data_IF_999390898878
#
_entry.id   IF_999390898878
#
_cell.length_a   1.000
_cell.length_b   1.000
_cell.length_c   1.000
_cell.angle_alpha   90.00
_cell.angle_beta   90.00
_cell.angle_gamma   90.00
#
_symmetry.space_group_name_H-M   'P 1'
#
loop_
_entity.id
_entity.type
_entity.pdbx_description
1 polymer ?
#
# COMPACT_ATOMS: atom_id res chain seq x y z
N UNK A 1 2.34 -14.24 -4.64
CA UNK A 1 2.06 -13.80 -5.60
C UNK A 1 1.63 -14.27 -7.03
N UNK A 2 0.99 -14.02 -7.88
CA UNK A 2 0.18 -14.11 -8.85
C UNK A 2 1.26 -14.80 -9.82
N UNK A 3 2.16 -13.84 -9.90
CA UNK A 3 3.21 -14.01 -10.93
C UNK A 3 4.44 -15.89 -10.44
N UNK A 4 3.94 -15.92 -9.02
CA UNK A 4 4.70 -17.64 -9.25
C UNK A 4 4.13 -18.48 -9.73
N UNK A 5 2.64 -18.19 -10.60
CA UNK A 5 1.70 -19.25 -11.21
C UNK A 5 1.34 -19.58 -12.61
N UNK A 6 1.91 -20.57 -13.11
CA UNK A 6 2.13 -20.65 -14.92
C UNK A 6 0.08 -20.49 -15.02
N UNK A 7 -0.88 -20.67 -14.28
CA UNK A 7 -1.86 -20.62 -15.08
C UNK A 7 -2.98 -18.75 -14.64
N UNK A 8 -1.71 -18.08 -13.93
CA UNK A 8 -2.42 -16.85 -13.62
C UNK A 8 -1.48 -16.28 -14.56
N UNK A 9 -2.86 -15.01 -15.20
CA UNK A 9 -2.66 -14.12 -16.16
C UNK A 9 -2.68 -12.78 -15.13
N UNK A 10 -1.30 -12.19 -14.47
CA UNK A 10 -1.25 -11.02 -14.00
C UNK A 10 -1.02 -9.88 -14.22
N UNK A 11 -1.81 -8.99 -14.66
CA UNK A 11 -2.30 -8.09 -15.25
C UNK A 11 -1.72 -6.60 -14.38
N UNK A 12 -1.21 -5.67 -15.32
CA UNK A 12 -1.34 -4.20 -14.70
C UNK A 12 -1.87 -3.24 -15.40
N UNK A 13 -2.82 -3.26 -14.29
CA UNK A 13 -4.55 -2.17 -14.81
C UNK A 13 -4.17 -0.96 -14.96
N UNK A 14 -4.89 -0.10 -15.65
CA UNK A 14 -5.12 1.47 -15.55
C UNK A 14 -4.53 1.82 -14.74
N UNK A 15 -5.12 1.89 -13.32
CA UNK A 15 -5.19 2.25 -11.92
C UNK A 15 -3.40 2.12 -11.46
N UNK A 16 -2.78 1.19 -11.92
CA UNK A 16 -1.32 1.69 -11.86
C UNK A 16 -0.32 2.56 -11.99
N UNK A 17 0.46 2.70 -11.03
CA UNK A 17 1.88 3.89 -11.14
C UNK A 17 2.92 2.59 -11.96
N UNK A 18 3.03 3.11 -13.69
CA UNK A 18 4.07 2.13 -14.02
C UNK A 18 5.49 2.38 -13.78
N UNK A 19 6.56 1.68 -13.04
CA UNK A 19 8.07 1.98 -13.45
C UNK A 19 8.42 1.03 -13.80
N UNK A 20 8.61 1.23 -15.31
CA UNK A 20 9.07 0.00 -16.18
C UNK A 20 10.11 -0.73 -16.14
N UNK A 21 11.40 0.30 -15.76
CA UNK A 21 12.62 -0.45 -15.22
C UNK A 21 12.17 -1.20 -14.00
N UNK A 22 11.78 -0.87 -13.20
CA UNK A 22 11.30 -1.98 -12.13
C UNK A 22 10.10 -2.86 -12.29
N UNK A 23 9.47 -2.92 -13.54
CA UNK A 23 9.22 -4.39 -13.70
C UNK A 23 9.78 -4.96 -14.15
N UNK A 24 10.36 -4.39 -15.44
CA UNK A 24 11.35 -5.78 -15.86
C UNK A 24 12.71 -5.97 -14.67
N UNK A 25 12.90 -5.26 -14.19
CA UNK A 25 13.81 -5.67 -12.87
C UNK A 25 13.52 -6.69 -12.03
N UNK A 26 12.16 -6.57 -11.71
CA UNK A 26 11.43 -7.78 -10.87
C UNK A 26 10.77 -8.88 -11.34
N UNK A 27 10.33 -8.90 -12.71
CA UNK A 27 10.07 -10.12 -13.99
C UNK A 27 12.11 -10.54 -14.06
N UNK A 28 12.94 -10.13 -14.38
CA UNK A 28 14.02 -10.94 -14.17
C UNK A 28 14.89 -11.66 -12.81
N UNK A 29 14.63 -10.77 -11.86
CA UNK A 29 14.69 -11.07 -10.62
C UNK A 29 13.72 -12.41 -10.22
N UNK A 30 12.69 -12.72 -10.57
CA UNK A 30 11.70 -13.80 -10.57
C UNK A 30 12.14 -14.96 -11.54
N UNK A 31 12.59 -14.45 -12.42
CA UNK A 31 13.10 -15.88 -13.12
C UNK A 31 14.43 -16.31 -12.67
N UNK A 32 15.32 -15.47 -12.19
CA UNK A 32 16.89 -15.65 -12.02
C UNK A 32 16.33 -16.42 -11.07
N UNK A 33 15.46 -16.47 -9.98
CA UNK A 33 15.43 -17.15 -8.69
C UNK A 33 14.54 -18.76 -9.19
N UNK A 34 14.54 -19.49 -10.04
CA UNK A 34 13.87 -20.33 -10.73
C UNK A 34 12.61 -20.41 -11.27
N UNK A 35 11.79 -19.66 -10.81
CA UNK A 35 10.15 -19.24 -11.25
C UNK A 35 10.03 -19.00 -12.96
N UNK A 36 9.19 -19.72 -13.81
CA UNK A 36 9.42 -19.60 -14.84
C UNK A 36 8.70 -18.54 -15.60
N UNK A 37 9.23 -17.95 -16.63
CA UNK A 37 8.40 -16.58 -16.92
C UNK A 37 7.06 -16.64 -16.89
N UNK A 38 6.40 -15.30 -15.73
CA UNK A 38 5.22 -15.29 -15.58
C UNK A 38 4.36 -14.90 -16.67
N UNK A 39 3.29 -14.90 -17.22
CA UNK A 39 2.12 -14.18 -17.87
C UNK A 39 1.80 -13.14 -17.44
N UNK A 40 2.44 -11.84 -18.01
CA UNK A 40 2.13 -10.56 -17.63
C UNK A 40 1.56 -10.03 -19.07
N UNK A 41 0.30 -8.99 -18.57
CA UNK A 41 -0.40 -8.23 -19.59
C UNK A 41 -0.13 -6.47 -18.73
N UNK A 42 0.60 -5.93 -19.70
CA UNK A 42 0.28 -4.04 -19.42
C UNK A 42 -0.79 -3.70 -19.94
N UNK A 43 -1.82 -2.83 -19.37
CA UNK A 43 -2.72 -1.99 -19.83
C UNK A 43 -1.79 -1.06 -20.74
N UNK A 44 -2.20 -0.71 -21.96
CA UNK A 44 -1.92 0.28 -23.06
C UNK A 44 -2.44 1.31 -22.75
N UNK A 45 -3.24 1.52 -21.39
CA UNK A 45 -4.05 2.92 -20.73
C UNK A 45 -3.00 3.33 -19.55
N UNK A 46 -2.23 2.21 -18.96
CA UNK A 46 -1.19 2.36 -17.82
C UNK A 46 -0.81 3.60 -18.12
N UNK A 47 -0.43 4.41 -16.94
CA UNK A 47 0.41 6.07 -16.87
C UNK A 47 2.34 5.44 -16.43
N UNK A 48 2.80 5.83 -17.46
CA UNK A 48 4.20 5.80 -17.20
C UNK A 48 4.42 6.79 -15.85
N UNK A 49 5.46 6.43 -15.06
CA UNK A 49 6.79 7.20 -14.38
C UNK A 49 7.67 7.46 -14.99
N UNK A 50 7.72 8.69 -15.24
CA UNK A 50 8.44 9.53 -16.00
C UNK A 50 9.89 9.37 -15.25
N UNK A 51 11.10 9.54 -15.52
CA UNK A 51 12.38 9.77 -15.12
C UNK A 51 12.90 11.18 -13.77
N UNK A 52 11.76 12.17 -13.97
CA UNK A 52 11.80 13.22 -13.48
C UNK A 52 10.86 13.39 -12.87
N UNK A 53 10.20 12.28 -12.33
CA UNK A 53 9.14 11.93 -11.15
C UNK A 53 9.57 11.63 -10.02
N UNK A 54 10.90 11.41 -9.86
CA UNK A 54 11.85 10.73 -8.92
C UNK A 54 12.32 12.03 -8.48
N UNK A 55 12.78 12.40 -9.33
CA UNK A 55 14.04 13.49 -9.27
C UNK A 55 13.10 14.50 -8.40
N UNK A 56 12.09 15.22 -9.23
CA UNK A 56 11.09 16.43 -8.63
C UNK A 56 10.30 15.50 -6.85
N UNK A 57 9.90 14.06 -6.69
CA UNK A 57 9.98 14.22 -5.34
C UNK A 57 11.23 14.16 -4.08
N UNK A 58 12.33 13.91 -4.83
CA UNK A 58 13.16 14.03 -4.23
C UNK A 58 13.65 15.97 -3.96
N UNK A 59 13.84 16.56 -4.42
CA UNK A 59 13.77 18.10 -4.42
C UNK A 59 13.02 18.85 -3.57
N UNK A 60 11.22 17.91 -3.63
CA UNK A 60 10.36 18.51 -2.71
C UNK A 60 10.64 18.57 -1.76
N UNK A 61 11.01 16.93 -1.58
CA UNK A 61 11.42 16.65 0.48
C UNK A 61 12.87 17.22 0.92
N UNK A 62 13.51 17.93 -0.08
CA UNK A 62 14.51 18.43 0.00
C UNK A 62 14.36 20.14 0.49
N UNK A 63 13.47 20.62 -0.52
CA UNK A 63 13.13 21.78 -0.24
C UNK A 63 12.04 22.19 0.92
N UNK A 64 11.22 21.15 1.16
CA UNK A 64 10.79 21.15 2.60
C UNK A 64 11.53 21.19 4.05
N UNK A 65 12.72 20.56 3.94
CA UNK A 65 13.79 20.75 5.03
C UNK A 65 12.96 19.46 6.06
N UNK A 66 12.66 20.47 7.79
CA UNK A 66 12.40 19.93 8.86
C UNK A 66 10.76 19.76 9.04
N UNK A 67 10.02 20.09 7.72
CA UNK A 67 8.53 19.50 7.51
C UNK A 67 8.47 18.84 5.87
N UNK A 68 9.05 17.73 6.02
CA UNK A 68 9.25 16.89 5.19
C UNK A 68 7.70 15.81 5.21
N UNK A 69 7.48 14.93 4.35
CA UNK A 69 6.18 14.49 4.24
C UNK A 69 6.98 12.79 4.91
N UNK A 70 7.96 12.72 4.77
CA UNK A 70 8.91 11.58 4.87
C UNK A 70 8.45 10.70 3.31
N UNK A 71 8.35 10.96 2.37
CA UNK A 71 8.62 10.29 1.27
C UNK A 71 9.28 9.30 1.10
N UNK A 72 9.09 8.12 0.14
CA UNK A 72 10.17 7.03 -0.04
C UNK A 72 11.12 7.58 -1.26
N UNK A 73 10.25 9.12 -1.98
CA UNK A 73 11.33 9.31 -3.31
C UNK A 73 11.01 8.61 -4.17
N UNK A 74 10.02 7.55 -4.28
CA UNK A 74 9.58 7.39 -5.64
C UNK A 74 8.91 7.81 -6.52
N UNK A 75 8.77 9.07 -6.10
CA UNK A 75 8.35 9.70 -7.36
C UNK A 75 6.64 9.75 -7.50
N UNK A 76 5.84 9.13 -6.47
CA UNK A 76 4.32 9.13 -6.87
C UNK A 76 3.74 10.15 -6.71
N UNK A 77 3.74 11.51 -6.01
CA UNK A 77 3.36 12.63 -6.26
C UNK A 77 3.12 13.53 -6.95
N UNK A 78 4.54 13.80 -7.56
CA UNK A 78 4.07 14.16 -8.84
C UNK A 78 4.12 13.18 -9.90
N UNK A 79 3.61 12.09 -9.45
CA UNK A 79 3.42 11.21 -10.83
C UNK A 79 2.09 11.31 -11.30
N UNK A 80 0.96 11.25 -9.74
CA UNK A 80 -0.14 11.58 -9.83
C UNK A 80 -0.65 13.00 -9.94
N UNK A 81 0.59 13.80 -9.38
CA UNK A 81 -0.05 15.46 -9.89
C UNK A 81 0.05 15.09 -11.55
N UNK A 82 0.86 14.85 -12.22
CA UNK A 82 0.84 15.13 -13.71
C UNK A 82 -0.07 14.32 -14.11
N UNK A 83 -0.28 13.47 -13.93
CA UNK A 83 -1.79 12.40 -14.05
C UNK A 83 -3.07 13.42 -13.96
N UNK A 84 -3.44 14.06 -13.15
CA UNK A 84 -4.52 14.65 -12.77
C UNK A 84 -4.40 16.46 -13.36
N UNK A 85 -3.03 16.60 -13.41
CA UNK A 85 -2.92 17.18 -14.85
C UNK A 85 -3.31 17.18 -16.39
N UNK A 86 -3.30 15.89 -16.43
CA UNK A 86 -3.27 15.51 -17.80
C UNK A 86 -2.00 15.88 -18.51
N UNK A 87 -1.45 15.74 -17.81
CA UNK A 87 0.38 16.18 -18.49
C UNK A 87 1.09 14.58 -18.35
N UNK A 88 0.69 13.65 -17.48
CA UNK A 88 0.97 12.09 -17.47
C UNK A 88 1.38 11.32 -18.88
N UNK A 89 2.19 10.38 -19.03
CA UNK A 89 2.23 9.95 -20.36
C UNK A 89 1.41 8.26 -19.86
N UNK A 90 0.64 7.87 -20.94
CA UNK A 90 0.09 6.18 -21.10
C UNK A 90 1.16 5.61 -21.96
N UNK A 91 1.09 4.33 -21.82
CA UNK A 91 1.71 3.40 -22.37
C UNK A 91 1.54 3.34 -23.89
N UNK A 92 0.47 3.10 -24.34
CA UNK A 92 0.29 3.65 -25.69
C UNK A 92 0.60 4.55 -26.21
N UNK A 93 1.04 5.89 -25.64
CA UNK A 93 1.50 7.10 -26.50
C UNK A 93 2.94 6.80 -26.55
N UNK A 94 3.90 6.13 -25.87
CA UNK A 94 5.12 5.52 -26.45
C UNK A 94 5.39 4.49 -27.68
N UNK A 95 4.28 4.43 -28.32
CA UNK A 95 4.58 3.59 -29.77
C UNK A 95 3.85 4.89 -30.81
N UNK A 96 3.75 6.21 -30.45
CA UNK A 96 3.49 7.48 -31.28
C UNK A 96 4.77 8.27 -31.33
N UNK A 97 5.79 7.98 -32.02
CA UNK A 97 6.61 9.34 -31.44
C UNK A 97 6.66 10.24 -31.93
N UNK A 98 6.05 10.92 -33.13
CA UNK A 98 5.44 12.40 -33.44
C UNK A 98 4.84 13.00 -32.43
N UNK A 99 3.73 12.07 -31.77
CA UNK A 99 2.41 12.43 -30.55
C UNK A 99 3.86 12.91 -29.13
N UNK A 100 4.27 11.60 -29.32
CA UNK A 100 5.28 11.60 -28.05
C UNK A 100 6.33 12.81 -27.90
N UNK A 101 7.22 13.04 -28.79
CA UNK A 101 7.88 14.24 -29.30
C UNK A 101 7.51 15.77 -28.69
N UNK A 102 6.25 15.83 -29.51
CA UNK A 102 5.57 17.01 -29.50
C UNK A 102 5.15 17.26 -27.76
N UNK A 103 4.24 16.33 -27.32
CA UNK A 103 3.65 16.15 -25.98
C UNK A 103 5.41 16.22 -24.95
N UNK A 104 6.17 15.56 -25.24
CA UNK A 104 7.28 15.69 -24.30
C UNK A 104 7.78 16.98 -24.10
N UNK A 105 8.03 17.53 -25.05
CA UNK A 105 8.50 19.47 -25.21
C UNK A 105 7.70 20.14 -24.60
N UNK A 106 6.51 20.26 -24.72
CA UNK A 106 5.43 21.23 -23.80
C UNK A 106 5.34 20.60 -22.54
N UNK A 107 5.66 19.37 -21.60
CA UNK A 107 6.02 19.31 -20.86
C UNK A 107 7.44 19.46 -19.76
N UNK A 108 8.13 19.14 -21.01
CA UNK A 108 9.66 19.41 -20.44
C UNK A 108 10.30 21.50 -20.02
N UNK A 109 9.18 21.48 -20.29
CA UNK A 109 9.02 23.02 -20.83
C UNK A 109 8.81 23.62 -19.01
N UNK A 110 7.48 23.10 -18.78
CA UNK A 110 6.86 23.16 -17.08
C UNK A 110 8.09 22.78 -16.46
N UNK A 111 8.44 21.81 -16.44
CA UNK A 111 9.68 21.07 -15.57
C UNK A 111 10.74 21.31 -15.76
N UNK A 112 11.24 22.04 -16.88
CA UNK A 112 12.48 23.16 -16.19
C UNK A 112 12.13 23.85 -15.72
N UNK A 113 11.16 24.89 -16.02
CA UNK A 113 10.56 26.22 -15.71
C UNK A 113 10.54 25.81 -13.58
N UNK A 114 10.16 24.72 -13.08
CA UNK A 114 10.23 24.27 -11.96
C UNK A 114 11.48 23.88 -11.46
N UNK A 115 12.28 23.25 -12.41
CA UNK A 115 13.69 23.02 -11.75
C UNK A 115 14.50 24.32 -11.42
N UNK A 116 14.55 25.28 -12.89
CA UNK A 116 15.21 26.28 -12.29
C UNK A 116 14.62 27.25 -11.72
N UNK A 117 13.49 27.60 -11.16
CA UNK A 117 13.16 29.00 -10.78
C UNK A 117 12.71 28.80 -9.30
N UNK A 118 12.13 26.95 -8.82
CA UNK A 118 11.53 26.46 -7.75
C UNK A 118 12.76 26.31 -6.85
N UNK A 119 12.99 24.69 -7.54
CA UNK A 119 14.55 23.81 -7.09
C UNK A 119 15.87 24.27 -6.94
N UNK A 120 16.26 25.23 -8.10
CA UNK A 120 17.80 25.43 -8.43
C UNK A 120 18.72 24.40 -8.90
N UNK A 121 17.22 23.63 -9.48
CA UNK A 121 18.76 22.06 -10.15
C UNK A 121 18.80 22.11 -11.55
N UNK A 122 19.76 21.28 -11.97
CA UNK A 122 19.96 21.14 -13.62
C UNK A 122 18.56 20.78 -14.38
N UNK A 123 18.46 21.14 -15.43
CA UNK A 123 17.75 21.20 -16.04
C UNK A 123 17.47 19.85 -16.78
N UNK A 124 16.34 19.26 -17.26
CA UNK A 124 16.09 18.05 -18.09
C UNK A 124 16.78 18.67 -19.51
N UNK A 125 17.47 17.75 -19.80
CA UNK A 125 17.67 17.01 -20.90
C UNK A 125 16.41 16.26 -22.50
N UNK A 126 15.91 17.13 -23.27
CA UNK A 126 14.98 16.61 -24.49
C UNK A 126 15.17 15.18 -24.62
N UNK A 127 16.32 14.85 -25.53
CA UNK A 127 16.91 14.16 -26.33
C UNK A 127 17.35 12.43 -25.24
N UNK A 128 17.90 13.13 -23.73
CA UNK A 128 17.94 11.99 -23.09
C UNK A 128 16.88 11.43 -22.22
N UNK A 129 15.68 12.10 -22.03
CA UNK A 129 14.34 12.01 -21.48
C UNK A 129 14.11 10.73 -22.92
N UNK A 130 13.94 11.26 -24.22
CA UNK A 130 13.11 10.72 -25.24
C UNK A 130 13.77 9.57 -25.46
N UNK A 131 14.95 9.54 -25.60
CA UNK A 131 16.03 7.94 -25.70
C UNK A 131 15.44 6.89 -24.42
N UNK A 132 15.23 7.59 -23.46
CA UNK A 132 14.87 6.93 -22.16
C UNK A 132 13.46 6.46 -22.50
N UNK A 133 12.49 6.80 -23.07
CA UNK A 133 11.18 6.29 -23.34
C UNK A 133 11.65 5.36 -24.42
N UNK A 134 12.15 5.80 -25.60
CA UNK A 134 12.27 4.62 -26.19
C UNK A 134 13.20 3.51 -26.00
N UNK A 135 13.53 3.53 -24.79
CA UNK A 135 14.29 2.00 -24.03
C UNK A 135 13.00 1.42 -23.47
N UNK A 136 11.97 2.19 -22.69
CA UNK A 136 10.93 1.77 -21.96
C UNK A 136 9.72 1.54 -23.08
N UNK A 137 9.38 1.56 -24.16
CA UNK A 137 8.68 1.19 -25.40
C UNK A 137 9.14 0.03 -25.80
N UNK A 138 10.87 -0.46 -25.79
CA UNK A 138 11.38 -1.64 -26.05
C UNK A 138 11.21 -2.53 -25.47
N UNK A 139 10.95 -2.55 -23.96
CA UNK A 139 11.44 -3.10 -22.94
C UNK A 139 9.85 -3.74 -22.62
N UNK A 140 9.14 -2.37 -22.50
CA UNK A 140 7.31 -2.84 -22.09
C UNK A 140 6.57 -3.46 -23.44
N UNK A 141 7.23 -3.33 -24.83
CA UNK A 141 6.32 -3.85 -25.86
C UNK A 141 5.89 -5.45 -25.95
N UNK A 142 6.86 -6.49 -25.32
CA UNK A 142 5.93 -7.80 -25.64
C UNK A 142 5.14 -7.75 -24.40
N UNK A 143 4.79 -6.90 -23.58
CA UNK A 143 3.25 -7.21 -22.82
C UNK A 143 2.05 -6.09 -22.74
N UNK A 144 2.32 -5.08 -23.55
CA UNK A 144 1.32 -4.44 -24.07
C UNK A 144 -0.03 -5.22 -24.49
N UNK A 145 -1.18 -4.92 -23.71
CA UNK A 145 -2.33 -5.22 -24.37
C UNK A 145 -3.27 -4.43 -24.05
N UNK A 146 -4.59 -4.56 -24.57
CA UNK A 146 -5.97 -4.27 -24.26
C UNK A 146 -6.47 -4.97 -22.89
N UNK A 147 -5.89 -4.06 -21.98
CA UNK A 147 -6.21 -4.86 -20.59
C UNK A 147 -7.82 -4.86 -20.18
N UNK A 148 -8.81 -3.96 -20.60
CA UNK A 148 -10.13 -3.69 -20.92
C UNK A 148 -11.11 -4.76 -21.39
N UNK A 149 -10.27 -4.93 -22.62
CA UNK A 149 -10.98 -6.54 -23.11
C UNK A 149 -10.91 -7.77 -22.64
N UNK A 150 -9.39 -7.57 -22.17
CA UNK A 150 -9.17 -9.08 -21.28
C UNK A 150 -9.76 -9.45 -20.46
N UNK A 151 -10.21 -8.29 -19.18
CA UNK A 151 -10.78 -8.01 -18.31
C UNK A 151 -12.44 -9.01 -18.15
N UNK A 152 -12.88 -7.98 -19.15
CA UNK A 152 -14.33 -8.50 -19.56
C UNK A 152 -15.02 -9.38 -20.20
N UNK A 153 -13.63 -9.82 -20.76
CA UNK A 153 -13.80 -11.44 -21.27
C UNK A 153 -13.48 -12.80 -20.30
N UNK A 154 -12.68 -12.31 -19.45
CA UNK A 154 -12.35 -12.88 -18.12
C UNK A 154 -13.74 -13.13 -17.08
N UNK A 155 -14.35 -11.94 -17.02
CA UNK A 155 -15.48 -11.69 -16.22
C UNK A 155 -16.52 -12.44 -17.01
N UNK A 156 -17.05 -12.69 -18.49
CA UNK A 156 -18.22 -13.59 -18.81
C UNK A 156 -17.94 -15.02 -19.22
N UNK A 157 -16.62 -15.02 -19.09
CA UNK A 157 -16.13 -17.02 -18.67
C UNK A 157 -16.00 -17.34 -17.25
N UNK A 158 -16.46 -16.11 -16.37
CA UNK A 158 -16.55 -16.97 -15.27
C UNK A 158 -15.55 -16.90 -13.96
N UNK A 159 -14.32 -16.68 -15.25
CA UNK A 159 -12.76 -16.42 -13.71
C UNK A 159 -12.60 -15.80 -13.03
N UNK A 160 -12.04 -16.30 -12.18
CA UNK A 160 -11.82 -15.65 -10.42
C UNK A 160 -10.85 -14.37 -11.02
N UNK A 161 -11.03 -12.98 -10.79
CA UNK A 161 -10.56 -11.97 -10.88
C UNK A 161 -9.96 -11.52 -9.13
N UNK A 162 -8.35 -11.30 -8.76
CA UNK A 162 -7.82 -11.01 -8.07
C UNK A 162 -7.65 -9.45 -8.00
N UNK A 163 -8.35 -8.91 -7.39
CA UNK A 163 -7.71 -7.11 -7.18
C UNK A 163 -6.93 -6.89 -5.93
N UNK A 164 -5.34 -6.64 -6.37
CA UNK A 164 -4.86 -6.48 -5.08
C UNK A 164 -4.36 -4.83 -4.91
N UNK A 165 -5.06 -3.93 -3.88
CA UNK A 165 -4.51 -2.45 -3.43
C UNK A 165 -3.56 -3.17 -2.55
N UNK A 166 -2.77 -1.86 -1.90
CA UNK A 166 -1.95 -1.81 -1.09
C UNK A 166 -1.88 -0.20 -0.07
N UNK A 167 -1.02 -0.17 0.91
CA UNK A 167 -1.15 1.02 1.73
C UNK A 167 -1.56 1.38 2.78
N UNK A 168 -3.35 0.99 2.71
CA UNK A 168 -4.15 1.27 3.78
C UNK A 168 -4.81 2.36 3.69
N UNK A 169 -6.07 2.13 4.19
CA UNK A 169 -7.52 2.79 4.32
C UNK A 169 -6.64 4.34 4.94
N UNK A 170 -6.01 4.76 5.75
CA UNK A 170 -5.67 6.18 6.48
C UNK A 170 -4.35 6.97 5.57
N UNK A 171 -3.84 6.35 4.19
CA UNK A 171 -3.36 6.54 3.54
C UNK A 171 -4.08 7.48 2.56
N UNK A 172 -5.47 6.68 2.22
CA UNK A 172 -5.96 7.69 1.16
C UNK A 172 -5.98 8.79 1.28
N UNK A 173 -5.82 9.64 -0.06
CA UNK A 173 -6.60 11.32 -0.18
C UNK A 173 -7.20 11.40 0.76
N UNK A 174 -8.69 11.01 0.30
CA UNK A 174 -9.89 11.57 0.51
C UNK A 174 -10.56 10.95 1.98
N UNK A 175 -10.37 9.76 2.30
CA UNK A 175 -10.44 8.97 3.66
C UNK A 175 -9.37 8.96 4.29
N UNK A 176 -7.86 9.70 4.55
CA UNK A 176 -6.93 9.18 5.34
C UNK A 176 -6.77 10.60 6.18
N UNK A 177 -5.38 10.69 6.60
CA UNK A 177 -5.03 11.23 7.50
C UNK A 177 -4.43 12.75 6.88
N UNK A 178 -5.01 12.99 5.38
CA UNK A 178 -4.90 14.08 4.63
C UNK A 178 -4.00 15.38 5.60
N UNK A 179 -2.70 16.22 5.24
CA UNK A 179 -2.08 15.60 4.45
C UNK A 179 -1.26 14.54 4.18
N UNK A 180 -1.22 13.85 5.19
CA UNK A 180 0.02 12.53 6.11
C UNK A 180 -0.65 11.53 5.06
N UNK A 181 -0.56 11.54 3.73
CA UNK A 181 -1.10 10.36 2.80
C UNK A 181 -0.08 9.88 1.63
N UNK A 182 -0.87 9.34 0.75
CA UNK A 182 -0.14 9.15 -0.55
C UNK A 182 -1.20 9.94 -1.47
N UNK A 183 -0.29 9.81 -2.53
CA UNK A 183 -1.89 10.46 -3.67
C UNK A 183 -2.41 9.31 -4.89
N UNK A 184 -2.40 8.29 -4.94
CA UNK A 184 -2.99 7.07 -5.02
C UNK A 184 -4.24 6.86 -4.52
N UNK A 185 -5.67 6.15 -4.70
CA UNK A 185 -6.32 5.89 -3.97
C UNK A 185 -6.02 4.15 -3.34
N UNK A 186 -5.89 4.20 -1.83
CA UNK A 186 -6.11 2.77 -1.49
C UNK A 186 -7.15 2.14 -1.09
N UNK A 187 -8.33 2.68 -1.54
CA UNK A 187 -9.57 1.97 -1.29
C UNK A 187 -9.96 0.63 -2.20
N UNK A 188 -10.55 -0.52 -1.60
CA UNK A 188 -11.16 -1.31 -2.59
C UNK A 188 -12.01 -0.46 -3.98
N UNK A 189 -12.59 -0.07 -3.10
CA UNK A 189 -13.40 1.17 -5.02
C UNK A 189 -12.90 1.55 -5.58
N UNK A 190 -11.68 1.84 -5.45
CA UNK A 190 -10.83 2.44 -6.53
C UNK A 190 -9.99 1.05 -7.87
N UNK A 191 -10.15 -0.14 -7.12
CA UNK A 191 -10.26 -1.84 -8.03
C UNK A 191 -11.07 -1.86 -9.67
N UNK A 192 -12.16 -1.07 -9.09
CA UNK A 192 -13.03 -1.00 -10.32
C UNK A 192 -12.65 -0.28 -11.51
N UNK A 193 -12.28 1.19 -11.08
CA UNK A 193 -11.35 1.88 -11.91
C UNK A 193 -10.45 1.44 -12.37
N UNK A 194 -9.20 0.77 -11.40
CA UNK A 194 -8.21 1.03 -11.84
C UNK A 194 -7.98 -0.66 -12.94
N UNK A 195 -8.96 -1.27 -13.07
CA UNK A 195 -9.03 -2.48 -13.52
C UNK A 195 -9.95 -2.26 -14.54
N UNK A 196 -10.88 -1.42 -14.55
CA UNK A 196 -12.09 -1.77 -15.41
C UNK A 196 -13.00 -2.21 -15.44
N UNK A 197 -13.02 -2.57 -13.97
CA UNK A 197 -14.30 -3.80 -14.21
C UNK A 197 -15.70 -2.84 -13.11
N UNK A 198 -16.88 -3.27 -13.72
CA UNK A 198 -17.88 -2.77 -13.15
C UNK A 198 -18.12 -3.14 -11.64
N UNK A 199 -18.26 -1.76 -10.76
CA UNK A 199 -18.48 -2.11 -9.10
C UNK A 199 -18.79 -3.17 -8.49
N UNK A 200 -19.93 -3.34 -9.38
CA UNK A 200 -21.32 -4.42 -8.62
C UNK A 200 -20.45 -5.83 -8.92
N UNK A 201 -19.43 -6.43 -9.48
CA UNK A 201 -18.54 -7.59 -9.63
C UNK A 201 -17.71 -7.61 -8.42
N UNK A 202 -17.23 -6.34 -7.70
CA UNK A 202 -16.52 -6.80 -6.46
C UNK A 202 -17.60 -6.89 -5.15
N UNK A 203 -17.46 -8.00 -4.55
CA UNK A 203 -17.86 -8.56 -3.61
C UNK A 203 -17.54 -8.80 -2.57
N UNK A 204 -16.73 -9.84 -2.50
CA UNK A 204 -15.04 -9.95 -1.53
C UNK A 204 -14.34 -9.29 -1.40
N UNK A 205 -14.08 -8.37 -0.46
CA UNK A 205 -13.16 -7.57 0.05
C UNK A 205 -12.40 -7.46 1.53
N UNK A 206 -11.50 -8.61 1.05
CA UNK A 206 -10.29 -8.88 2.31
C UNK A 206 -9.53 -8.02 2.53
N UNK A 207 -9.78 -7.16 3.85
CA UNK A 207 -8.85 -6.36 4.92
C UNK A 207 -7.87 -6.82 5.46
N UNK A 208 -6.80 -6.77 5.21
CA UNK A 208 -5.45 -7.17 5.71
C UNK A 208 -4.81 -5.99 7.00
N UNK A 209 -4.84 -6.65 8.27
CA UNK A 209 -4.32 -5.58 9.47
C UNK A 209 -3.12 -6.44 10.03
N UNK A 210 -1.98 -5.89 10.68
CA UNK A 210 -1.44 -6.42 12.42
C UNK A 210 -2.00 -6.59 13.34
N UNK A 211 -1.94 -7.72 14.03
CA UNK A 211 -2.30 -7.64 15.53
C UNK A 211 -1.68 -6.59 16.32
N UNK A 212 -0.94 -5.65 15.68
CA UNK A 212 -0.22 -4.03 16.20
C UNK A 212 -0.16 -3.14 14.85
N UNK A 213 -0.34 -1.82 15.23
CA UNK A 213 -0.33 -0.74 14.54
C UNK A 213 1.18 -0.47 14.17
N UNK A 214 1.41 -0.38 13.20
CA UNK A 214 3.01 0.25 12.87
C UNK A 214 2.94 1.42 11.96
N UNK A 215 3.37 2.57 11.34
CA UNK A 215 3.98 3.25 10.61
C UNK A 215 4.69 3.98 9.75
N UNK A 216 5.00 4.36 8.73
CA UNK A 216 6.05 5.05 7.98
C UNK A 216 5.46 6.27 7.74
N UNK A 217 6.71 7.36 7.94
CA UNK A 217 6.54 8.41 7.79
C UNK A 217 6.02 9.52 9.10
N UNK A 218 5.33 10.77 8.28
CA UNK A 218 4.73 11.58 9.38
C UNK A 218 3.53 11.47 9.40
N UNK A 219 2.40 12.16 10.35
CA UNK A 219 0.89 11.94 11.00
C UNK A 219 1.02 11.92 11.97
N UNK A 220 -0.75 11.58 12.45
CA UNK A 220 -1.43 11.19 13.76
C UNK A 220 -0.85 9.88 13.91
N UNK A 221 -0.90 9.52 14.59
CA UNK A 221 -0.84 7.66 15.19
C UNK A 221 -1.73 7.67 16.75
N UNK A 222 -2.27 7.88 16.88
CA UNK A 222 -2.97 7.92 18.50
C UNK A 222 -2.78 7.16 19.13
N UNK A 223 -2.82 5.74 18.88
CA UNK A 223 -2.19 4.64 20.14
C UNK A 223 -0.72 4.01 19.93
N UNK A 224 -0.22 5.48 19.41
CA UNK A 224 1.68 4.75 19.25
C UNK A 224 2.67 4.98 20.56
N UNK A 225 3.36 3.64 20.76
CA UNK A 225 3.93 3.86 21.78
C UNK A 225 5.31 4.07 21.49
N UNK A 226 6.48 4.58 22.81
CA UNK A 226 7.44 4.99 22.43
C UNK A 226 8.70 4.78 23.32
N UNK A 227 9.93 4.60 23.35
CA UNK A 227 10.99 4.34 24.18
C UNK A 227 11.06 3.15 23.88
N UNK A 228 11.09 2.16 25.42
CA UNK A 228 11.58 0.93 25.35
C UNK A 228 10.91 -0.44 24.63
N UNK A 229 9.29 0.14 25.01
CA UNK A 229 8.05 -0.76 25.13
C UNK A 229 8.11 -0.95 23.30
N UNK A 230 8.07 0.35 22.83
CA UNK A 230 8.23 0.67 21.17
C UNK A 230 9.54 -0.28 20.08
N UNK A 231 10.76 -0.30 21.31
CA UNK A 231 11.85 -0.77 20.90
C UNK A 231 11.70 -1.92 21.07
N UNK A 232 11.06 -2.83 21.76
CA UNK A 232 10.86 -4.37 21.76
C UNK A 232 9.89 -5.18 20.63
N UNK A 233 8.41 -3.62 20.71
CA UNK A 233 7.46 -4.56 20.10
C UNK A 233 8.23 -3.98 18.30
N UNK A 234 9.21 -3.31 17.87
CA UNK A 234 9.74 -3.54 16.37
C UNK A 234 10.55 -4.73 16.27
N UNK A 235 11.37 -4.66 17.13
CA UNK A 235 12.21 -6.35 17.57
C UNK A 235 11.52 -7.39 17.17
N UNK A 236 10.28 -7.63 17.75
CA UNK A 236 9.90 -8.75 17.50
C UNK A 236 8.99 -8.64 16.68
N UNK A 237 9.44 -7.33 15.43
CA UNK A 237 8.08 -7.39 14.31
C UNK A 237 8.36 -8.11 13.66
N UNK A 238 8.26 -9.58 12.87
CA UNK A 238 8.52 -10.51 12.24
C UNK A 238 10.17 -10.98 12.10
N UNK A 239 10.39 -11.74 10.97
CA UNK A 239 11.95 -12.40 10.73
C UNK A 239 12.90 -11.34 10.97
N UNK A 240 12.51 -9.49 10.79
CA UNK A 240 13.42 -8.75 10.25
C UNK A 240 13.39 -7.50 11.49
N UNK A 241 11.83 -7.68 11.86
CA UNK A 241 11.77 -6.57 12.95
C UNK A 241 10.97 -5.48 11.68
N UNK A 242 10.20 -5.00 12.43
CA UNK A 242 9.51 -3.48 11.70
C UNK A 242 10.34 -2.27 11.20
N UNK A 243 11.04 -2.43 10.18
CA UNK A 243 11.89 -1.56 9.71
C UNK A 243 11.33 -1.45 7.98
N UNK A 244 11.79 -0.12 7.69
CA UNK A 244 10.80 0.39 6.05
C UNK A 244 11.77 -1.07 4.81
N UNK A 245 11.34 -1.67 4.11
CA UNK A 245 11.99 -2.55 3.51
C UNK A 245 12.95 -1.68 2.18
N UNK A 246 12.65 -0.25 1.88
CA UNK A 246 13.21 0.50 0.91
C UNK A 246 14.42 1.01 1.56
N UNK A 247 14.31 2.31 2.78
CA UNK A 247 14.55 2.78 3.57
C UNK A 247 15.69 1.87 4.65
N UNK A 248 15.21 1.46 5.21
CA UNK A 248 15.66 0.63 6.56
C UNK A 248 15.59 1.40 7.76
N UNK A 249 14.27 2.57 7.33
CA UNK A 249 14.10 3.29 8.51
C UNK A 249 13.06 2.58 9.61
N UNK A 250 13.24 2.71 10.97
CA UNK A 250 12.60 1.89 12.06
C UNK A 250 11.40 2.87 11.84
N UNK A 251 10.20 1.54 11.89
CA UNK A 251 9.18 2.37 11.75
C UNK A 251 8.61 2.56 12.88
N UNK A 252 7.38 3.55 13.72
CA UNK A 252 6.46 3.90 14.28
C UNK A 252 5.67 2.47 14.81
N UNK A 253 5.82 2.70 16.52
CA UNK A 253 4.80 1.09 16.82
C UNK A 253 3.48 1.94 17.59
N UNK A 254 2.61 0.80 17.76
CA UNK A 254 1.32 1.32 18.41
C UNK A 254 1.01 0.19 18.46
N UNK A 255 0.07 0.19 19.78
CA UNK A 255 -1.15 -1.26 19.54
C UNK A 255 -2.42 -1.12 18.51
N UNK A 256 -2.95 -2.25 18.58
CA UNK A 256 -4.04 -2.32 18.07
C UNK A 256 -4.71 -1.16 18.39
N UNK A 257 -5.61 -0.76 17.02
CA UNK A 257 -6.41 0.13 17.29
C UNK A 257 -7.30 0.11 16.52
N UNK A 258 -8.44 -0.24 17.29
CA UNK A 258 -9.84 -0.29 16.84
C UNK A 258 -10.26 0.46 16.31
N UNK A 259 -10.56 1.96 16.74
CA UNK A 259 -11.07 3.05 15.94
C UNK A 259 -10.57 3.29 14.67
N UNK A 260 -9.59 3.28 14.76
CA UNK A 260 -9.03 3.37 13.15
C UNK A 260 -9.21 2.04 12.60
N UNK A 261 -9.19 1.08 13.02
CA UNK A 261 -9.30 -0.53 11.92
C UNK A 261 -11.02 -0.23 11.87
N UNK A 262 -12.24 -0.24 12.58
CA UNK A 262 -12.94 -0.03 12.28
C UNK A 262 -13.56 0.78 11.26
N UNK A 263 -12.90 2.65 11.32
CA UNK A 263 -13.11 2.95 10.21
C UNK A 263 -12.20 2.67 8.75
N UNK A 264 -11.21 1.98 9.14
CA UNK A 264 -10.44 1.72 7.73
C UNK A 264 -11.76 0.68 7.54
N UNK A 265 -12.19 -0.73 7.70
CA UNK A 265 -12.78 -1.58 7.18
C UNK A 265 -14.26 -1.16 6.39
N UNK A 266 -14.62 -0.09 7.06
CA UNK A 266 -16.11 0.65 6.63
C UNK A 266 -15.57 1.30 5.66
N UNK A 267 -14.20 2.00 5.10
CA UNK A 267 -14.83 2.62 4.09
C UNK A 267 -14.02 1.90 2.57
N UNK A 268 -13.30 0.99 3.09
CA UNK A 268 -12.84 -0.16 2.33
C UNK A 268 -14.02 -0.99 1.48
N UNK A 269 -15.00 -1.26 2.65
CA UNK A 269 -16.40 -1.68 2.42
C UNK A 269 -15.89 -3.18 2.85
N UNK A 270 -15.27 -3.44 3.81
CA UNK A 270 -14.63 -4.86 4.21
C UNK A 270 -15.78 -5.81 4.21
N UNK A 271 -15.40 -6.99 3.99
CA UNK A 271 -16.40 -8.34 3.64
C UNK A 271 -15.91 -9.61 5.32
N UNK A 272 -14.44 -8.97 5.18
CA UNK A 272 -13.70 -9.79 6.21
C UNK A 272 -12.40 -9.65 6.26
N UNK A 273 -11.67 -10.05 7.74
CA UNK A 273 -10.51 -9.57 7.84
C UNK A 273 -9.63 -10.29 7.62
N UNK A 274 -8.07 -10.26 7.37
CA UNK A 274 -7.09 -11.28 7.52
C UNK A 274 -6.31 -10.44 9.10
N UNK A 275 -6.15 -10.80 9.85
CA UNK A 275 -5.15 -10.20 11.36
C UNK A 275 -4.02 -11.47 11.14
N UNK A 276 -2.81 -10.46 10.61
CA UNK A 276 -1.93 -10.77 10.82
C UNK A 276 -0.44 -10.64 12.15
N UNK A 277 0.85 -10.99 11.86
CA UNK A 277 1.85 -11.08 12.51
C UNK A 277 1.05 -10.90 14.00
N UNK A 278 0.30 -12.24 14.51
CA UNK A 278 0.04 -12.80 16.46
C UNK A 278 1.36 -13.04 16.60
N UNK A 279 2.10 -13.66 15.83
CA UNK A 279 3.12 -14.28 16.77
C UNK A 279 4.28 -13.38 17.50
N UNK A 280 4.19 -11.85 16.87
CA UNK A 280 4.90 -10.41 16.98
C UNK A 280 4.41 -10.34 19.10
N UNK A 281 3.27 -10.19 18.79
CA UNK A 281 3.10 -10.68 20.31
C UNK A 281 3.24 -11.32 21.73
N UNK A 282 3.70 -12.42 20.92
CA UNK A 282 4.10 -13.89 21.97
C UNK A 282 4.98 -13.71 23.23
N UNK A 283 5.43 -12.51 22.91
CA UNK A 283 6.77 -12.47 24.36
C UNK A 283 5.83 -11.65 25.57
N UNK A 284 4.41 -10.92 25.27
CA UNK A 284 3.94 -10.49 25.90
C UNK A 284 2.82 -10.30 26.97
N UNK A 285 3.15 -10.44 28.82
CA UNK A 285 2.13 -10.74 30.08
C UNK A 285 1.07 -10.44 29.58
N UNK A 286 0.70 -8.84 29.00
CA UNK A 286 -0.53 -8.27 28.64
C UNK A 286 -0.32 -7.42 27.53
N UNK A 287 -1.19 -7.14 26.35
CA UNK A 287 -1.76 -6.14 25.32
C UNK A 287 -2.48 -5.14 25.56
N UNK A 288 -2.10 -4.31 25.43
CA UNK A 288 -3.45 -3.56 25.07
C UNK A 288 -3.52 -2.71 23.80
N UNK A 289 -4.93 -2.68 24.05
CA UNK A 289 -5.67 -2.28 22.47
C UNK A 289 -6.25 -0.71 22.91
N UNK A 290 -5.79 -0.01 21.37
CA UNK A 290 -6.90 1.13 21.81
C UNK A 290 -8.32 1.17 21.57
N UNK A 291 -9.37 0.98 22.11
CA UNK A 291 -10.86 0.73 22.24
C UNK A 291 -11.44 2.19 21.91
N UNK A 292 -11.25 3.10 22.34
CA UNK A 292 -11.56 4.77 21.89
C UNK A 292 -11.05 5.90 21.42
N UNK A 293 -10.86 6.88 21.33
CA UNK A 293 -10.16 8.23 21.88
C UNK A 293 -10.80 9.43 22.34
N UNK A 294 -9.78 9.70 23.19
CA UNK A 294 -10.55 10.72 23.89
C UNK A 294 -10.31 12.31 23.30
N UNK A 295 -10.67 13.24 23.04
CA UNK A 295 -11.30 14.12 22.67
C UNK A 295 -11.64 15.70 23.27
N UNK A 296 -10.93 16.48 24.05
CA UNK A 296 -11.33 17.46 24.93
C UNK A 296 -12.47 17.28 25.64
N UNK A 297 -12.31 15.65 25.82
CA UNK A 297 -12.90 15.01 27.57
C UNK A 297 -14.07 14.67 27.21
N UNK A 298 -14.48 13.75 25.07
CA UNK A 298 -15.02 13.52 25.45
C UNK A 298 -14.71 12.19 24.57
N UNK A 299 -15.03 11.21 25.15
CA UNK A 299 -14.94 9.77 24.70
C UNK A 299 -15.40 9.19 23.10
N UNK A 300 -14.69 9.48 22.03
CA UNK A 300 -15.71 8.42 20.79
C UNK A 300 -14.99 7.23 20.45
N UNK A 301 -15.82 6.19 19.49
CA UNK A 301 -15.67 5.15 18.88
C UNK A 301 -15.31 5.48 17.26
N UNK A 302 -15.91 6.97 17.14
CA UNK A 302 -15.78 6.92 15.29
C UNK A 302 -14.42 7.34 15.39
N UNK A 303 -13.76 7.47 14.40
CA UNK A 303 -12.50 8.26 13.31
C UNK A 303 -12.36 9.47 13.60
N UNK A 304 -12.48 10.38 13.64
CA UNK A 304 -12.32 11.79 13.66
C UNK A 304 -11.15 12.23 12.57
N UNK A 305 -11.69 13.56 11.49
CA UNK A 305 -11.28 14.50 10.85
C UNK A 305 -9.38 14.79 11.53
N UNK A 306 -8.75 14.74 10.64
CA UNK A 306 -6.75 14.99 10.97
C UNK A 306 -6.62 16.11 12.11
N UNK A 307 -7.91 17.32 12.00
CA UNK A 307 -7.47 18.39 13.06
C UNK A 307 -7.59 18.00 14.37
N UNK A 308 -8.75 17.20 14.73
CA UNK A 308 -9.12 16.43 15.67
C UNK A 308 -8.28 15.01 16.24
N UNK A 309 -7.67 14.67 15.35
CA UNK A 309 -6.58 13.84 15.61
C UNK A 309 -5.52 13.75 16.31
N UNK A 310 -5.29 15.18 16.28
CA UNK A 310 -3.53 16.26 16.96
C UNK A 310 -4.01 16.10 18.35
N UNK A 311 -5.12 16.02 18.95
CA UNK A 311 -5.54 15.85 20.40
C UNK A 311 -5.92 15.01 21.02
N UNK A 312 -6.28 14.15 20.00
CA UNK A 312 -6.82 12.41 20.46
C UNK A 312 -5.55 11.63 21.23
N UNK A 313 -6.10 11.23 22.91
CA UNK A 313 -5.76 10.81 23.29
C UNK A 313 -6.29 8.86 23.28
N UNK A 314 -5.42 8.09 23.51
CA UNK A 314 -5.93 7.00 23.55
C UNK A 314 -6.35 6.40 24.40
N UNK A 315 -7.72 5.85 24.37
CA UNK A 315 -8.42 4.81 25.46
C UNK A 315 -8.02 3.56 25.15
N UNK A 316 -6.94 3.32 26.41
CA UNK A 316 -6.42 1.97 26.09
C UNK A 316 -7.19 0.73 27.41
N UNK A 317 -7.42 -0.76 26.90
CA UNK A 317 -8.17 -1.55 27.24
C UNK A 317 -6.91 -2.58 27.04
N UNK A 318 -6.55 -3.38 28.86
CA UNK A 318 -5.43 -4.59 28.47
C UNK A 318 -5.85 -5.67 28.57
N UNK A 319 -5.48 -6.59 28.25
CA UNK A 319 -5.88 -7.93 27.56
C UNK A 319 -4.91 -8.91 28.14
N UNK A 320 -5.17 -9.95 28.74
CA UNK A 320 -4.10 -11.21 28.69
C UNK A 320 -3.39 -11.78 27.84
N UNK A 321 -1.79 -11.66 28.21
CA UNK A 321 -1.12 -11.89 27.23
C UNK A 321 -0.82 -13.30 27.05
N UNK A 322 -0.24 -13.59 26.07
CA UNK A 322 -0.28 -14.99 25.88
C UNK A 322 1.38 -15.43 26.10
N UNK A 323 2.14 -15.29 26.21
CA UNK A 323 3.70 -15.05 26.22
C UNK A 323 3.95 -17.08 25.97
N UNK A 324 3.86 -17.28 24.56
CA UNK A 324 4.20 -18.53 24.25
C UNK A 324 4.32 -18.31 22.80
N UNK A 325 4.97 -19.22 22.17
CA UNK A 325 5.16 -19.75 20.93
C UNK A 325 4.23 -20.01 20.12
N UNK A 326 3.36 -19.36 18.87
CA UNK A 326 2.58 -19.70 18.67
C UNK A 326 2.98 -20.51 17.10
N UNK A 327 4.31 -20.33 16.65
CA UNK A 327 4.59 -20.43 15.65
C UNK A 327 4.55 -21.96 15.11
N UNK A 328 4.26 -22.54 14.24
CA UNK A 328 3.72 -23.92 14.05
C UNK A 328 2.73 -24.47 14.13
N UNK A 329 1.47 -23.87 14.78
CA UNK A 329 0.89 -24.26 15.43
C UNK A 329 -0.17 -24.21 13.94
N UNK A 330 -0.78 -25.28 13.72
CA UNK A 330 -1.65 -25.53 12.63
C UNK A 330 -3.02 -25.50 12.24
N UNK A 331 -4.08 -25.27 13.40
CA UNK A 331 -5.52 -24.45 14.07
C UNK A 331 -5.74 -23.51 14.49
N UNK A 332 -6.28 -22.74 14.55
CA UNK A 332 -6.77 -21.93 15.11
C UNK A 332 -6.86 -22.11 16.78
N UNK A 333 -7.76 -23.46 16.89
CA UNK A 333 -8.51 -23.98 17.69
C UNK A 333 -7.47 -24.16 18.99
N UNK A 334 -6.53 -24.64 18.34
CA UNK A 334 -5.00 -25.21 18.93
C UNK A 334 -4.14 -23.99 19.42
N UNK A 335 -4.23 -22.53 19.08
CA UNK A 335 -3.88 -21.39 19.53
C UNK A 335 -4.18 -21.19 21.14
N UNK A 336 -3.18 -21.08 21.96
CA UNK A 336 -3.32 -20.38 23.92
C UNK A 336 -4.92 -19.62 23.35
N UNK A 337 -5.38 -20.36 25.09
CA UNK A 337 -6.82 -19.15 24.70
C UNK A 337 -6.80 -17.82 25.22
N UNK A 338 -6.01 -17.33 25.46
CA UNK A 338 -5.73 -15.61 25.70
C UNK A 338 -5.74 -15.03 23.81
N UNK A 339 -4.58 -16.08 23.75
CA UNK A 339 -4.61 -15.23 21.64
C UNK A 339 -6.05 -15.30 20.84
N UNK A 340 -6.52 -16.67 21.12
CA UNK A 340 -8.08 -16.52 20.63
C UNK A 340 -9.31 -15.48 21.02
N UNK A 341 -8.83 -15.01 22.36
CA UNK A 341 -9.86 -14.00 23.19
C UNK A 341 -9.54 -12.43 22.39
N UNK A 342 -7.82 -12.77 21.91
CA UNK A 342 -7.79 -11.39 21.70
C UNK A 342 -8.13 -11.03 20.33
N UNK A 343 -8.25 -11.90 19.50
CA UNK A 343 -8.73 -12.26 18.23
C UNK A 343 -10.32 -11.74 18.17
N UNK A 344 -11.15 -12.76 18.66
CA UNK A 344 -12.65 -12.42 19.22
C UNK A 344 -12.89 -10.93 19.71
N UNK A 345 -11.93 -10.21 20.76
CA UNK A 345 -11.88 -8.57 21.00
C UNK A 345 -11.91 -8.09 19.94
N UNK A 346 -10.87 -8.11 19.56
CA UNK A 346 -10.46 -7.30 18.02
C UNK A 346 -11.94 -7.14 16.92
N UNK A 347 -12.10 -8.44 16.53
CA UNK A 347 -13.58 -8.89 15.58
C UNK A 347 -14.68 -8.34 16.20
N UNK A 348 -15.12 -8.36 17.79
CA UNK A 348 -16.08 -7.55 18.32
C UNK A 348 -15.78 -6.06 17.90
N UNK A 349 -14.59 -5.36 18.52
CA UNK A 349 -14.44 -4.07 18.82
C UNK A 349 -14.82 -3.51 16.89
N UNK A 350 -14.34 -4.29 16.26
CA UNK A 350 -14.23 -4.06 14.36
C UNK A 350 -15.61 -4.00 13.75
N UNK A 351 -16.47 -4.84 14.38
CA UNK A 351 -17.57 -5.27 13.59
C UNK A 351 -17.29 -6.13 12.42
N UNK A 352 -16.62 -6.43 12.22
CA UNK A 352 -16.12 -7.17 10.86
C UNK A 352 -15.64 -8.70 11.11
N UNK A 353 -16.17 -10.04 10.60
CA UNK A 353 -15.28 -11.26 11.09
C UNK A 353 -13.95 -11.47 10.53
N UNK A 354 -13.19 -12.09 11.53
CA UNK A 354 -11.41 -12.36 11.45
C UNK A 354 -11.92 -13.63 10.62
N UNK A 355 -11.15 -13.76 9.71
CA UNK A 355 -11.73 -14.87 9.15
C UNK A 355 -10.34 -16.07 8.93
N UNK A 356 -9.20 -14.79 8.64
CA UNK A 356 -8.16 -15.66 8.43
C UNK A 356 -7.09 -14.90 10.16
N UNK A 357 -6.32 -15.98 10.30
CA UNK A 357 -5.06 -15.23 11.55
C UNK A 357 -3.20 -15.97 11.26
N UNK A 358 -2.76 -15.01 10.92
CA UNK A 358 -1.23 -15.58 10.48
C UNK A 358 -0.28 -15.72 11.89
N UNK A 359 -0.30 -16.51 12.28
CA UNK A 359 0.96 -16.90 13.49
C UNK A 359 2.30 -17.15 12.76
N UNK A 360 2.67 -16.53 11.93
CA UNK A 360 4.22 -16.54 11.19
C UNK A 360 4.12 -16.27 9.43
N UNK A 361 5.36 -15.78 8.79
CA UNK A 361 5.27 -15.03 7.94
C UNK A 361 4.72 -16.53 6.66
N UNK A 362 5.08 -17.71 6.78
CA UNK A 362 4.91 -18.65 5.88
C UNK A 362 3.55 -18.38 5.29
N UNK A 363 2.87 -19.09 3.84
CA UNK A 363 1.22 -19.28 3.39
C UNK A 363 0.93 -20.91 4.49
N UNK A 364 1.39 -21.85 5.04
CA UNK A 364 1.45 -22.40 5.87
C UNK A 364 0.76 -22.16 7.19
N UNK A 365 1.16 -20.50 7.88
CA UNK A 365 1.31 -19.97 9.02
C UNK A 365 -0.06 -19.55 8.99
N UNK A 366 -1.01 -19.30 7.93
CA UNK A 366 -2.25 -18.69 7.92
C UNK A 366 -2.99 -19.83 8.05
N UNK A 367 -3.89 -19.49 9.51
CA UNK A 367 -4.90 -20.24 10.48
C UNK A 367 -6.41 -19.92 10.00
N UNK A 368 -6.87 -20.79 9.28
CA UNK A 368 -8.48 -20.46 8.75
C UNK A 368 -9.27 -20.23 10.19
N UNK A 369 -10.04 -19.62 10.65
CA UNK A 369 -11.45 -19.60 11.35
C UNK A 369 -12.62 -19.90 10.67
N UNK A 370 -13.36 -20.59 11.63
CA UNK A 370 -15.07 -21.23 10.91
C UNK A 370 -15.76 -20.14 11.51
#
# INVERSE_FOLDING_TARGET
SGVCYQHTMNIIGNGVALDIPKLIAEIKSVTDNGVPAPHIMVSDRAQVMMPYHVLLDTYEEERLADKQFGSTKSGIAPFYSDKYAKIGFQVNELFDEEYLKEKLTRVLEVKNLMLAHIYHKPLLDFEEIFNTLMEYRDLIAPYVGDVNIYVHEALKAGKNILLEGQLGSLKDPDFGIYPMVTSSSTLAGYGAVGAGIPPYEIREIVAVTKAYSSAVGAGEFVSEIFGEEARLMRDHGGDKGEYGATTGRPRRMGWFDCVATRYGCRVQGATQVVLTALDCLAYLDEIKVCTGYEIDGVVTKDFPVTAKLKKAKPVLETLPGFKQEIRGVGRFEDLPQAAQDYVAFIEREIGVPITMVSNGPKRSEILKRK
#
